data_IF_523752624035
#
_entry.id   IF_523752624035
#
_cell.length_a   1.000
_cell.length_b   1.000
_cell.length_c   1.000
_cell.angle_alpha   90.00
_cell.angle_beta   90.00
_cell.angle_gamma   90.00
#
_symmetry.space_group_name_H-M   'P 1'
#
loop_
_entity.id
_entity.type
_entity.pdbx_description
1 polymer ?
#
# COMPACT_ATOMS: atom_id res chain seq x y z
N UNK A 1 59.52 -7.11 -2.59
CA UNK A 1 58.86 -8.13 -2.84
C UNK A 1 58.63 -9.31 -1.47
N UNK A 2 57.98 -9.20 -1.35
CA UNK A 2 56.14 -8.41 -1.17
C UNK A 2 55.20 -8.10 0.03
N UNK A 3 54.95 -6.86 -0.21
CA UNK A 3 53.67 -6.30 0.98
C UNK A 3 52.49 -7.32 0.78
N UNK A 4 51.79 -7.36 1.54
CA UNK A 4 50.40 -8.28 0.91
C UNK A 4 49.42 -7.36 2.40
N UNK A 5 48.86 -6.39 2.04
CA UNK A 5 48.20 -5.50 3.07
C UNK A 5 47.63 -6.39 3.42
N UNK A 6 46.82 -5.72 5.04
CA UNK A 6 45.72 -5.80 5.76
C UNK A 6 44.60 -5.39 4.85
N UNK A 7 43.87 -5.80 5.03
CA UNK A 7 42.30 -5.55 4.41
C UNK A 7 41.26 -5.89 5.87
N UNK A 8 41.54 -4.69 6.30
CA UNK A 8 40.51 -4.70 7.30
C UNK A 8 39.15 -4.19 7.07
N UNK A 9 37.76 -4.89 7.17
CA UNK A 9 36.87 -3.84 7.45
C UNK A 9 35.74 -4.68 6.79
N UNK A 10 35.30 -6.14 6.85
CA UNK A 10 34.48 -6.80 6.85
C UNK A 10 34.11 -7.65 8.42
N UNK A 11 33.45 -7.16 9.38
CA UNK A 11 32.76 -7.27 10.27
C UNK A 11 31.68 -8.04 9.74
N UNK A 12 31.95 -9.79 10.07
CA UNK A 12 30.68 -10.61 10.60
C UNK A 12 29.48 -10.00 11.32
N UNK A 13 28.51 -10.01 11.03
CA UNK A 13 27.49 -9.60 11.49
C UNK A 13 27.53 -9.79 13.51
N UNK A 14 27.20 -9.32 14.36
CA UNK A 14 27.41 -9.81 15.08
C UNK A 14 26.36 -10.61 15.51
N UNK A 15 26.47 -12.22 15.80
CA UNK A 15 25.14 -13.08 16.11
C UNK A 15 25.26 -13.14 17.37
N UNK A 16 24.08 -12.30 17.87
CA UNK A 16 23.57 -12.40 19.01
C UNK A 16 23.12 -13.73 19.67
N UNK A 17 23.83 -14.38 20.41
CA UNK A 17 22.89 -15.60 20.59
C UNK A 17 22.47 -15.57 21.68
N UNK A 18 21.17 -15.27 21.79
CA UNK A 18 20.31 -14.52 22.62
C UNK A 18 19.09 -15.57 22.71
N UNK A 19 19.27 -16.42 23.98
CA UNK A 19 18.76 -16.73 25.09
C UNK A 19 17.74 -16.45 25.26
N UNK A 20 15.86 -16.52 24.63
CA UNK A 20 14.93 -15.36 24.45
C UNK A 20 13.79 -15.96 23.48
N UNK A 21 12.54 -15.84 23.60
CA UNK A 21 11.62 -15.54 22.51
C UNK A 21 12.25 -14.63 21.52
N UNK A 22 11.71 -14.80 20.52
CA UNK A 22 11.77 -14.17 18.88
C UNK A 22 11.51 -12.89 19.56
N UNK A 23 12.00 -11.78 19.32
CA UNK A 23 11.73 -10.47 19.48
C UNK A 23 10.85 -9.05 18.78
N UNK A 24 10.62 -8.66 18.65
CA UNK A 24 9.49 -7.54 18.21
C UNK A 24 10.62 -6.73 16.97
N UNK A 25 12.16 -6.57 17.65
CA UNK A 25 13.49 -5.93 17.01
C UNK A 25 13.86 -7.04 16.04
N UNK A 26 14.16 -8.29 16.54
CA UNK A 26 14.51 -9.56 15.37
C UNK A 26 13.42 -9.35 14.37
N UNK A 27 12.34 -8.99 14.12
CA UNK A 27 10.78 -9.16 13.02
C UNK A 27 11.02 -8.04 12.60
N UNK A 28 11.89 -6.86 12.78
CA UNK A 28 11.96 -5.24 12.18
C UNK A 28 13.59 -6.12 11.32
N UNK A 29 13.89 -6.40 11.83
CA UNK A 29 15.51 -6.47 11.17
C UNK A 29 14.96 -8.03 10.05
N UNK A 30 14.16 -8.57 10.23
CA UNK A 30 13.48 -10.00 9.11
C UNK A 30 13.02 -9.35 7.93
N UNK A 31 11.97 -8.17 8.46
CA UNK A 31 11.44 -7.36 7.56
C UNK A 31 12.35 -6.25 6.75
N UNK A 32 13.37 -6.04 7.03
CA UNK A 32 14.25 -4.88 6.14
C UNK A 32 15.17 -5.78 5.55
N UNK A 33 15.19 -6.79 5.66
CA UNK A 33 15.78 -7.76 4.76
C UNK A 33 14.77 -8.96 3.85
N UNK A 34 13.71 -8.83 3.99
CA UNK A 34 12.17 -9.12 3.05
C UNK A 34 12.43 -8.11 1.83
N UNK A 35 12.36 -7.03 2.29
CA UNK A 35 12.52 -5.42 1.72
C UNK A 35 13.92 -5.99 0.69
N UNK A 36 14.87 -6.00 1.45
CA UNK A 36 15.86 -5.70 0.73
C UNK A 36 15.79 -6.91 -0.19
N UNK A 37 16.04 -8.24 -0.50
CA UNK A 37 15.65 -9.75 -0.91
C UNK A 37 14.56 -9.59 -1.93
N UNK A 38 13.16 -8.92 -1.82
CA UNK A 38 11.91 -9.01 -2.54
C UNK A 38 11.63 -7.71 -2.99
N UNK A 39 12.36 -7.03 -2.89
CA UNK A 39 11.56 -5.31 -2.89
C UNK A 39 11.00 -4.96 -2.12
N UNK A 40 10.57 -3.33 -2.09
CA UNK A 40 9.66 -2.62 -1.23
C UNK A 40 7.91 -3.00 -0.85
N UNK A 41 7.74 -2.98 -2.32
CA UNK A 41 6.30 -3.69 -2.63
C UNK A 41 5.60 -4.54 -2.48
N UNK A 42 6.97 -5.77 -2.95
CA UNK A 42 6.81 -7.02 -2.62
C UNK A 42 6.52 -7.13 -0.80
N UNK A 43 7.43 -6.72 -0.19
CA UNK A 43 7.58 -6.97 1.38
C UNK A 43 6.34 -5.97 1.76
N UNK A 44 6.19 -5.17 1.30
CA UNK A 44 4.85 -4.62 2.25
C UNK A 44 3.17 -4.90 2.05
N UNK A 45 3.49 -5.45 0.61
CA UNK A 45 2.22 -6.30 0.24
C UNK A 45 1.96 -7.86 0.90
N UNK A 46 3.09 -8.29 1.30
CA UNK A 46 3.13 -9.50 2.05
C UNK A 46 3.04 -9.84 3.00
N UNK A 47 4.31 -8.95 3.72
CA UNK A 47 4.63 -9.20 5.84
C UNK A 47 4.23 -8.04 5.92
N UNK A 48 3.93 -6.84 5.40
CA UNK A 48 3.30 -5.64 6.04
C UNK A 48 2.07 -5.43 7.13
N UNK A 49 1.48 -6.93 6.97
CA UNK A 49 0.23 -7.30 8.19
C UNK A 49 0.78 -8.73 9.00
N UNK A 50 1.80 -8.75 8.68
CA UNK A 50 2.27 -10.35 9.41
C UNK A 50 3.14 -9.70 10.64
N UNK A 51 2.26 -10.13 12.09
CA UNK A 51 3.11 -10.11 13.32
C UNK A 51 3.49 -11.24 14.30
N UNK A 52 4.53 -11.01 14.53
CA UNK A 52 5.14 -11.72 15.68
C UNK A 52 4.67 -12.29 17.07
N UNK A 53 4.22 -13.24 17.19
CA UNK A 53 3.44 -13.52 18.29
C UNK A 53 4.65 -13.97 19.13
N UNK A 54 4.49 -13.21 20.65
CA UNK A 54 5.35 -13.48 21.66
C UNK A 54 5.69 -14.85 22.09
N UNK A 55 4.43 -15.92 21.91
CA UNK A 55 4.55 -17.08 22.65
C UNK A 55 4.19 -18.15 21.73
N UNK A 56 5.96 -18.46 21.19
CA UNK A 56 5.89 -19.39 20.49
C UNK A 56 6.60 -20.58 20.95
N UNK A 57 6.43 -22.33 21.13
CA UNK A 57 6.74 -23.21 21.60
C UNK A 57 8.62 -23.19 21.18
N UNK A 58 9.06 -23.94 22.61
CA UNK A 58 10.34 -23.67 21.71
C UNK A 58 10.81 -23.94 20.40
N UNK A 59 12.07 -22.92 19.98
CA UNK A 59 12.67 -23.15 18.68
C UNK A 59 11.45 -23.39 17.38
N UNK A 60 10.33 -22.43 17.80
CA UNK A 60 9.08 -22.22 16.66
C UNK A 60 8.51 -20.92 16.53
N UNK A 61 9.02 -20.32 15.93
CA UNK A 61 8.41 -18.47 15.45
C UNK A 61 6.86 -18.88 14.96
N UNK A 62 6.14 -18.34 16.19
CA UNK A 62 4.65 -17.80 15.62
C UNK A 62 4.21 -16.51 14.75
N UNK A 63 4.04 -16.62 13.24
CA UNK A 63 3.27 -15.63 12.54
C UNK A 63 2.31 -15.09 12.66
N UNK A 64 1.20 -14.50 13.33
CA UNK A 64 0.20 -13.98 12.99
C UNK A 64 -0.17 -13.22 11.67
N UNK A 65 -1.10 -14.07 10.78
CA UNK A 65 -1.75 -13.32 10.12
C UNK A 65 -3.45 -13.09 10.10
N UNK A 66 -3.98 -12.35 9.36
CA UNK A 66 -4.87 -11.64 9.56
C UNK A 66 -6.29 -12.67 8.64
N UNK A 67 -6.11 -13.40 7.63
CA UNK A 67 -6.77 -14.19 7.11
C UNK A 67 -5.93 -16.12 6.88
N UNK A 68 -6.76 -17.14 6.51
CA UNK A 68 -6.41 -17.69 5.79
C UNK A 68 -5.55 -18.27 4.31
N UNK A 69 -6.25 -17.24 4.02
CA UNK A 69 -5.46 -16.85 2.46
C UNK A 69 -3.91 -16.74 2.37
N UNK A 70 -3.82 -15.50 3.57
CA UNK A 70 -2.50 -15.06 3.61
C UNK A 70 -1.74 -15.91 4.69
N UNK A 71 -2.32 -16.79 4.83
CA UNK A 71 -1.44 -18.11 5.70
C UNK A 71 -0.96 -19.16 4.85
N UNK A 72 -2.09 -19.81 4.20
CA UNK A 72 -1.56 -20.62 3.18
C UNK A 72 -0.46 -20.06 2.02
N UNK A 73 -0.59 -18.91 1.80
CA UNK A 73 0.35 -18.30 0.62
C UNK A 73 1.25 -18.03 1.05
N UNK A 74 1.85 -17.50 2.19
CA UNK A 74 2.98 -17.35 3.37
C UNK A 74 3.67 -18.81 3.37
N UNK A 75 2.68 -19.99 3.68
CA UNK A 75 3.57 -21.17 4.06
C UNK A 75 3.61 -21.98 2.71
N UNK A 76 3.21 -22.05 1.37
CA UNK A 76 3.50 -22.44 0.18
C UNK A 76 4.48 -21.70 -0.47
N UNK A 77 4.66 -19.96 -0.74
CA UNK A 77 5.78 -19.62 -1.26
C UNK A 77 6.91 -19.05 -0.20
N UNK A 78 7.07 -18.63 0.67
CA UNK A 78 8.03 -17.47 1.60
C UNK A 78 8.46 -18.05 2.96
N UNK A 79 7.75 -19.74 3.05
CA UNK A 79 8.45 -20.51 4.45
C UNK A 79 9.89 -20.74 4.47
N UNK A 80 10.55 -21.22 3.19
CA UNK A 80 12.05 -21.23 3.46
C UNK A 80 12.64 -20.25 3.15
N UNK A 81 12.17 -19.06 2.71
CA UNK A 81 12.85 -17.65 2.87
C UNK A 81 12.65 -16.90 4.37
N UNK A 82 11.84 -17.23 4.83
CA UNK A 82 11.32 -16.96 5.85
C UNK A 82 12.16 -17.67 6.96
N UNK A 83 12.55 -19.16 7.22
CA UNK A 83 13.32 -20.05 7.83
C UNK A 83 14.39 -19.61 7.52
N UNK A 84 14.90 -19.37 6.59
CA UNK A 84 16.38 -18.74 6.07
C UNK A 84 16.73 -17.44 7.21
N UNK A 85 15.80 -16.24 6.74
CA UNK A 85 15.89 -14.67 7.60
C UNK A 85 15.82 -15.40 9.04
N UNK A 86 14.93 -15.60 9.60
CA UNK A 86 14.79 -16.27 11.05
C UNK A 86 16.07 -17.13 11.28
N UNK A 87 16.83 -17.67 10.58
CA UNK A 87 18.04 -18.70 11.44
C UNK A 87 19.48 -18.03 11.25
N UNK A 88 19.28 -16.91 10.42
CA UNK A 88 20.24 -15.55 10.43
C UNK A 88 19.98 -14.89 11.69
N UNK A 89 18.90 -14.26 12.41
CA UNK A 89 18.44 -13.98 13.11
C UNK A 89 18.83 -14.49 14.56
N UNK A 90 18.09 -15.76 14.27
CA UNK A 90 18.17 -16.65 15.20
C UNK A 90 18.46 -18.06 15.46
N UNK A 91 19.85 -18.49 15.66
CA UNK A 91 20.28 -19.66 15.17
C UNK A 91 18.94 -20.93 15.47
N UNK A 92 18.34 -20.93 16.88
CA UNK A 92 17.25 -21.37 17.42
C UNK A 92 16.18 -21.94 17.33
N UNK A 93 16.22 -21.25 16.19
CA UNK A 93 14.61 -21.25 15.28
C UNK A 93 14.92 -21.91 14.23
N UNK A 94 13.92 -23.50 14.07
CA UNK A 94 14.08 -24.28 13.59
C UNK A 94 12.42 -24.73 13.03
N UNK A 95 11.48 -23.71 13.27
CA UNK A 95 10.39 -23.72 12.39
C UNK A 95 9.68 -22.86 12.66
N UNK A 96 8.69 -22.13 11.55
CA UNK A 96 7.99 -21.11 11.25
C UNK A 96 6.46 -21.59 11.58
N UNK A 97 5.55 -21.08 11.94
CA UNK A 97 3.62 -21.81 12.27
C UNK A 97 3.33 -20.18 12.38
N UNK A 98 2.59 -20.81 11.12
CA UNK A 98 1.77 -19.58 10.68
C UNK A 98 0.04 -19.16 11.59
N UNK A 99 -0.10 -18.86 12.14
CA UNK A 99 -1.75 -18.83 12.31
C UNK A 99 -2.48 -17.60 12.27
N UNK A 100 -3.87 -17.49 12.18
CA UNK A 100 -4.76 -17.05 12.16
C UNK A 100 -5.23 -16.17 12.82
N UNK A 101 -5.12 -14.99 13.58
CA UNK A 101 -5.63 -14.22 14.26
C UNK A 101 -6.62 -14.29 14.23
N UNK A 102 -7.70 -14.30 15.39
CA UNK A 102 -9.44 -14.37 15.82
C UNK A 102 -9.35 -13.17 16.68
N UNK A 103 -9.97 -12.01 16.14
CA UNK A 103 -9.60 -10.76 17.20
C UNK A 103 -10.68 -11.19 18.31
N UNK A 104 -10.34 -10.97 19.45
CA UNK A 104 -11.03 -10.82 20.51
C UNK A 104 -10.18 -9.20 20.97
N UNK A 105 -11.39 -8.94 21.58
CA UNK A 105 -11.51 -6.72 21.99
C UNK A 105 -10.64 -7.14 23.18
N UNK A 106 -9.90 -6.07 22.97
CA UNK A 106 -9.54 -5.26 24.38
C UNK A 106 -9.61 -3.76 24.06
N UNK A 107 -10.69 -3.42 24.99
CA UNK A 107 -11.68 -2.29 25.02
C UNK A 107 -10.51 -1.18 26.13
N UNK A 108 -10.02 -0.21 25.85
CA UNK A 108 -10.45 1.08 26.51
C UNK A 108 -9.91 2.53 25.84
N UNK A 109 -10.81 3.31 25.81
CA UNK A 109 -10.86 4.55 24.43
C UNK A 109 -11.87 4.80 23.94
N UNK A 110 -12.66 4.74 24.34
CA UNK A 110 -13.98 5.06 23.49
C UNK A 110 -15.20 5.64 24.86
N UNK A 111 -15.09 6.72 25.45
CA UNK A 111 -16.20 7.27 25.80
C UNK A 111 -16.14 8.75 24.73
N UNK A 112 -17.07 9.18 24.69
CA UNK A 112 -17.85 10.48 23.90
C UNK A 112 -16.76 10.89 22.08
N UNK A 113 -17.50 9.92 20.89
CA UNK A 113 -17.89 10.84 19.77
C UNK A 113 -18.89 10.38 19.28
N UNK A 114 -20.33 10.95 19.02
CA UNK A 114 -21.50 10.36 18.29
C UNK A 114 -21.11 9.46 17.15
N UNK A 115 -22.00 8.47 17.60
CA UNK A 115 -21.60 7.32 16.22
C UNK A 115 -21.50 7.37 14.82
N UNK A 116 -21.73 8.30 14.23
CA UNK A 116 -22.69 9.35 12.95
C UNK A 116 -21.53 9.53 12.00
N UNK A 117 -20.44 10.09 12.94
CA UNK A 117 -19.02 10.99 11.88
C UNK A 117 -17.95 10.28 11.76
N UNK A 118 -17.89 9.09 11.91
CA UNK A 118 -16.26 8.35 12.32
C UNK A 118 -16.40 7.87 10.82
N UNK A 119 -16.95 7.51 9.43
CA UNK A 119 -16.82 6.77 8.33
C UNK A 119 -16.13 7.82 7.39
N UNK A 120 -14.95 7.23 7.74
CA UNK A 120 -14.15 8.25 6.21
C UNK A 120 -14.87 7.79 4.74
N UNK A 121 -14.79 8.41 4.20
CA UNK A 121 -15.33 7.69 2.66
C UNK A 121 -14.58 7.03 2.18
N UNK A 122 -15.43 5.72 1.46
CA UNK A 122 -14.50 5.00 1.28
C UNK A 122 -13.42 5.58 0.12
N UNK A 123 -12.32 5.17 -0.08
CA UNK A 123 -11.08 5.62 -1.28
C UNK A 123 -11.87 4.79 -2.60
N UNK A 124 -12.05 5.85 -3.59
CA UNK A 124 -12.51 5.02 -4.94
C UNK A 124 -11.53 3.70 -5.10
N UNK A 125 -11.89 2.52 -5.58
CA UNK A 125 -10.60 2.21 -6.40
C UNK A 125 -10.77 2.44 -7.87
N UNK A 126 -9.51 3.12 -8.51
CA UNK A 126 -9.05 3.44 -9.26
C UNK A 126 -9.28 2.73 -11.10
N UNK A 127 -8.73 2.83 -11.63
CA UNK A 127 -8.96 1.78 -12.63
C UNK A 127 -9.25 0.62 -12.31
N UNK A 128 -9.89 -0.04 -13.36
CA UNK A 128 -10.31 -1.71 -13.26
C UNK A 128 -11.36 -1.99 -12.65
N UNK A 129 -11.36 -3.22 -12.91
CA UNK A 129 -12.64 -4.44 -12.41
C UNK A 129 -12.75 -3.87 -10.66
N UNK A 130 -13.72 -3.35 -10.63
CA UNK A 130 -14.11 -2.88 -9.05
C UNK A 130 -14.79 -4.32 -8.33
N UNK A 131 -14.18 -4.93 -6.70
CA UNK A 131 -14.48 -6.05 -6.86
C UNK A 131 -15.46 -5.61 -5.58
N UNK A 132 -16.43 -6.63 -5.07
CA UNK A 132 -17.00 -5.97 -4.31
C UNK A 132 -17.09 -7.90 -3.49
N UNK A 133 -18.46 -8.05 -2.21
CA UNK A 133 -18.72 -9.72 -1.83
C UNK A 133 -20.03 -9.80 -2.18
N UNK A 134 -20.29 -10.91 -3.00
CA UNK A 134 -21.13 -11.33 -2.56
C UNK A 134 -21.05 -12.81 -2.46
N UNK A 135 -22.41 -13.36 -1.64
CA UNK A 135 -22.56 -14.70 -1.13
C UNK A 135 -21.01 -15.48 -0.25
N UNK A 136 -20.38 -14.37 0.40
CA UNK A 136 -19.07 -15.15 0.60
C UNK A 136 -17.99 -15.44 -0.13
N UNK A 137 -18.29 -14.68 -1.46
CA UNK A 137 -17.11 -14.73 -2.24
C UNK A 137 -17.09 -13.78 -3.15
N UNK A 138 -15.37 -13.41 -3.18
CA UNK A 138 -15.11 -12.01 -4.34
C UNK A 138 -16.14 -11.99 -5.47
N UNK A 139 -16.88 -11.09 -6.17
CA UNK A 139 -17.48 -10.68 -6.82
C UNK A 139 -17.16 -9.04 -7.78
N UNK A 140 -17.15 -8.93 -8.89
CA UNK A 140 -17.33 -8.01 -10.17
C UNK A 140 -18.67 -7.34 -9.65
N UNK A 141 -18.15 -5.65 -9.05
CA UNK A 141 -18.85 -4.77 -8.27
C UNK A 141 -19.32 -3.94 -9.78
N UNK A 142 -20.53 -3.66 -10.51
CA UNK A 142 -20.87 -2.69 -11.06
C UNK A 142 -21.28 -1.25 -10.64
N UNK A 143 -20.36 -0.14 -10.99
CA UNK A 143 -20.33 0.68 -10.65
C UNK A 143 -20.96 1.59 -11.32
N UNK A 144 -22.09 2.78 -10.73
CA UNK A 144 -22.94 3.83 -11.43
C UNK A 144 -22.12 4.92 -11.02
N UNK A 145 -22.31 5.64 -11.78
CA UNK A 145 -21.52 7.00 -11.77
C UNK A 145 -22.80 7.96 -10.53
N UNK A 146 -21.93 8.87 -9.31
CA UNK A 146 -22.15 8.97 -7.70
C UNK A 146 -22.82 10.41 -8.07
N UNK A 147 -24.32 10.91 -8.58
CA UNK A 147 -24.85 11.46 -8.48
C UNK A 147 -24.19 13.23 -7.46
N UNK A 148 -23.91 12.32 -6.00
CA UNK A 148 -23.86 13.31 -4.87
C UNK A 148 -21.92 13.83 -4.68
N UNK A 149 -21.13 13.97 -6.16
CA UNK A 149 -19.45 13.64 -6.22
C UNK A 149 -19.22 15.51 -6.08
N UNK A 150 -20.69 16.34 -7.08
CA UNK A 150 -20.54 17.67 -6.97
C UNK A 150 -19.83 18.47 -6.06
N UNK A 151 -20.99 18.20 -4.98
CA UNK A 151 -21.05 18.47 -4.00
C UNK A 151 -19.57 18.66 -2.74
N UNK A 152 -19.05 17.60 -3.08
CA UNK A 152 -18.25 17.32 -2.24
C UNK A 152 -17.14 18.02 -2.63
N UNK A 153 -16.93 17.76 -3.96
CA UNK A 153 -15.79 18.26 -5.09
C UNK A 153 -15.55 20.10 -4.52
N UNK A 154 -16.86 20.65 -4.98
CA UNK A 154 -17.26 22.01 -4.43
C UNK A 154 -16.65 22.34 -3.11
N UNK A 155 -16.74 21.75 -1.83
CA UNK A 155 -16.37 21.73 -0.34
C UNK A 155 -14.48 21.53 -0.47
N UNK A 156 -14.21 20.79 -1.26
CA UNK A 156 -12.92 20.53 -1.21
C UNK A 156 -12.25 21.00 -2.22
N UNK A 157 -12.38 21.63 -3.01
CA UNK A 157 -11.95 22.54 -4.06
C UNK A 157 -11.74 23.89 -3.36
N UNK A 158 -12.33 24.29 -2.49
CA UNK A 158 -12.61 25.43 -1.80
C UNK A 158 -11.06 25.88 -0.56
N UNK A 159 -11.62 24.62 -0.23
CA UNK A 159 -10.35 24.22 0.87
C UNK A 159 -9.10 24.06 0.48
N UNK A 160 -8.93 23.50 -0.39
CA UNK A 160 -7.64 23.95 -1.30
C UNK A 160 -7.04 25.07 -1.49
N UNK A 161 -8.06 25.64 -2.52
CA UNK A 161 -7.89 26.46 -2.81
C UNK A 161 -7.08 27.65 -1.84
N UNK A 162 -7.67 27.35 -0.92
CA UNK A 162 -7.52 28.57 0.34
C UNK A 162 -6.23 28.06 1.18
N UNK A 163 -5.87 26.91 1.13
CA UNK A 163 -4.46 26.12 1.44
C UNK A 163 -3.50 26.62 0.40
N UNK A 164 -3.58 26.41 -0.93
CA UNK A 164 -2.73 26.35 -2.16
C UNK A 164 -2.09 28.16 -1.90
N UNK A 165 -2.86 28.88 -1.71
CA UNK A 165 -2.66 30.52 -1.71
C UNK A 165 -2.19 30.38 -0.43
N UNK A 166 -2.51 29.77 0.52
CA UNK A 166 -1.56 30.40 1.92
C UNK A 166 -0.34 29.45 1.52
N UNK A 167 -0.02 28.36 1.12
CA UNK A 167 1.11 28.38 0.70
C UNK A 167 2.07 29.12 -0.12
N UNK A 168 1.36 29.31 -1.12
CA UNK A 168 2.12 30.32 -2.38
C UNK A 168 2.50 31.57 -1.36
N UNK A 169 1.58 31.73 -0.66
CA UNK A 169 1.85 33.29 -0.08
C UNK A 169 3.17 32.70 1.08
N UNK A 170 3.26 31.90 1.32
CA UNK A 170 4.25 31.73 2.62
C UNK A 170 5.55 31.33 2.15
N UNK A 171 5.48 30.42 1.22
CA UNK A 171 6.40 30.46 0.51
C UNK A 171 7.21 31.66 -0.33
N UNK A 172 6.42 32.23 -0.73
CA UNK A 172 7.04 33.72 -1.44
C UNK A 172 7.71 34.37 -0.38
N UNK A 173 6.80 34.69 0.61
CA UNK A 173 7.37 35.27 1.77
C UNK A 173 8.61 35.06 2.21
N UNK A 174 9.16 33.73 2.45
CA UNK A 174 10.50 32.88 2.84
C UNK A 174 11.52 33.03 1.81
N UNK A 175 11.43 33.25 0.69
CA UNK A 175 12.00 33.63 -0.67
C UNK A 175 13.48 32.63 -0.26
N UNK A 176 13.10 30.90 -0.10
CA UNK A 176 14.14 29.93 0.13
C UNK A 176 14.15 29.36 -0.75
N UNK A 177 12.37 28.63 -0.91
CA UNK A 177 12.16 28.14 -1.98
C UNK A 177 11.56 27.96 -3.17
N UNK A 178 12.35 28.47 -3.94
CA UNK A 178 12.25 29.32 -5.21
C UNK A 178 11.19 28.51 -5.95
N UNK A 179 11.38 27.10 -6.45
CA UNK A 179 11.23 26.40 -7.07
C UNK A 179 9.79 25.40 -6.78
N UNK A 180 10.11 25.80 -5.29
CA UNK A 180 8.79 25.26 -4.57
C UNK A 180 7.38 26.38 -4.65
N UNK A 181 8.21 27.27 -3.92
CA UNK A 181 7.11 28.74 -4.65
C UNK A 181 6.44 28.77 -5.48
N UNK A 182 7.22 28.66 -7.10
CA UNK A 182 6.85 28.70 -8.35
C UNK A 182 5.83 28.10 -8.62
N UNK A 183 6.09 26.65 -8.11
CA UNK A 183 4.85 25.95 -8.10
C UNK A 183 4.08 25.68 -7.65
N UNK A 184 3.74 26.48 -6.29
CA UNK A 184 3.18 26.55 -5.74
C UNK A 184 2.02 27.85 -5.94
N UNK A 185 2.69 28.38 -6.41
CA UNK A 185 1.79 29.97 -7.01
C UNK A 185 1.29 29.82 -8.11
N UNK A 186 1.66 28.49 -9.55
CA UNK A 186 1.35 28.19 -10.68
C UNK A 186 0.15 27.30 -9.61
N UNK A 187 -0.03 26.14 -9.11
CA UNK A 187 -1.13 25.98 -8.87
C UNK A 187 -2.14 26.31 -7.96
N UNK A 188 -1.61 27.30 -7.52
CA UNK A 188 -2.67 28.32 -6.74
C UNK A 188 -4.05 28.79 -7.82
N UNK A 189 -3.01 29.37 -9.01
CA UNK A 189 -3.81 29.69 -10.02
C UNK A 189 -4.48 29.06 -10.84
N UNK A 190 -3.98 27.61 -10.86
CA UNK A 190 -4.85 26.46 -11.41
C UNK A 190 -6.20 26.55 -10.72
N UNK A 191 -6.60 26.34 -9.44
CA UNK A 191 -7.76 26.20 -8.62
C UNK A 191 -8.26 27.51 -8.51
N UNK A 192 -7.55 28.35 -9.17
CA UNK A 192 -8.88 30.39 -9.30
C UNK A 192 -9.92 29.81 -10.28
N UNK A 193 -10.06 28.90 -10.98
CA UNK A 193 -10.93 28.59 -11.76
C UNK A 193 -12.07 27.62 -11.03
N UNK A 194 -13.71 27.50 -11.20
CA UNK A 194 -14.45 26.87 -11.09
C UNK A 194 -14.82 25.66 -11.47
N UNK A 195 -15.01 24.84 -10.34
CA UNK A 195 -14.86 23.20 -10.62
C UNK A 195 -15.60 22.40 -11.85
N UNK A 196 -16.46 23.18 -12.59
CA UNK A 196 -16.79 22.83 -13.71
C UNK A 196 -16.23 23.09 -14.90
N UNK A 197 -14.96 24.40 -15.01
CA UNK A 197 -14.33 24.26 -15.75
C UNK A 197 -12.69 24.63 -15.35
N UNK A 198 -12.55 23.25 -14.29
CA UNK A 198 -11.11 23.26 -13.93
C UNK A 198 -10.32 22.94 -15.21
N UNK A 199 -9.24 23.05 -15.06
CA UNK A 199 -7.52 22.59 -16.03
C UNK A 199 -7.01 20.92 -15.61
N UNK A 200 -8.23 19.88 -15.22
CA UNK A 200 -8.01 18.66 -14.44
C UNK A 200 -6.52 18.00 -14.73
N UNK A 201 -6.11 18.81 -16.43
CA UNK A 201 -4.33 17.59 -16.58
C UNK A 201 -3.70 18.99 -16.11
N UNK A 202 -3.90 20.37 -15.96
CA UNK A 202 -2.50 21.20 -15.27
C UNK A 202 -2.88 20.90 -13.96
N UNK A 203 -4.05 20.67 -13.49
CA UNK A 203 -3.71 20.61 -11.72
C UNK A 203 -3.12 19.02 -11.72
N UNK A 204 -3.48 18.47 -12.48
CA UNK A 204 -3.07 17.11 -11.67
C UNK A 204 -1.22 16.94 -11.99
N UNK A 205 -0.73 17.70 -13.00
CA UNK A 205 0.70 17.76 -13.56
C UNK A 205 1.38 18.91 -12.54
N UNK A 206 0.90 20.46 -11.89
CA UNK A 206 1.87 20.96 -10.50
C UNK A 206 1.41 20.29 -9.48
N UNK A 207 0.34 19.52 -8.92
CA UNK A 207 -0.17 19.43 -7.73
C UNK A 207 0.46 17.61 -7.55
N UNK A 208 1.14 17.23 -8.66
CA UNK A 208 1.32 15.59 -8.69
C UNK A 208 3.47 16.54 -8.47
N UNK A 209 3.51 17.40 -8.94
CA UNK A 209 4.88 18.28 -8.43
C UNK A 209 4.98 18.59 -7.16
N UNK A 210 4.21 19.39 -6.86
CA UNK A 210 3.87 19.37 -5.00
C UNK A 210 4.27 18.68 -4.04
N UNK A 211 3.44 17.22 -4.69
CA UNK A 211 3.77 16.31 -3.68
C UNK A 211 4.49 14.93 -3.95
N UNK A 212 5.26 15.50 -5.28
CA UNK A 212 7.24 15.12 -5.58
C UNK A 212 7.67 15.76 -4.34
N UNK A 213 7.68 17.16 -4.53
CA UNK A 213 8.79 18.34 -3.41
C UNK A 213 8.03 17.48 -1.60
N UNK A 214 6.50 17.47 -1.84
CA UNK A 214 6.77 16.85 -0.25
C UNK A 214 7.04 15.87 0.24
N UNK A 215 7.32 14.76 -0.40
CA UNK A 215 8.21 13.57 -0.13
C UNK A 215 9.88 13.74 -0.36
N UNK A 216 10.26 14.41 -1.62
CA UNK A 216 11.23 14.72 -1.18
C UNK A 216 12.20 15.24 -0.44
N UNK A 217 11.36 16.53 0.46
CA UNK A 217 11.69 17.17 1.70
C UNK A 217 11.63 16.02 2.70
N UNK A 218 10.42 15.30 2.91
CA UNK A 218 10.67 14.36 4.41
C UNK A 218 11.28 12.97 4.22
N UNK A 219 11.98 12.46 2.81
CA UNK A 219 12.91 11.50 2.58
C UNK A 219 14.34 12.26 2.62
N UNK A 220 14.34 13.46 2.71
CA UNK A 220 15.50 14.17 2.98
C UNK A 220 16.41 13.65 4.06
N UNK A 221 17.87 13.42 3.57
CA UNK A 221 18.92 13.20 4.46
C UNK A 221 19.48 14.12 5.25
N UNK A 222 18.83 14.75 6.54
CA UNK A 222 19.36 16.07 6.48
C UNK A 222 20.83 15.78 7.07
N UNK A 223 21.27 15.05 7.58
CA UNK A 223 22.82 14.74 7.80
C UNK A 223 23.94 14.36 6.69
N UNK A 224 23.05 14.30 5.54
CA UNK A 224 23.92 14.57 4.39
C UNK A 224 23.43 15.75 2.76
N UNK A 225 22.50 16.55 3.13
CA UNK A 225 22.12 17.08 2.74
C UNK A 225 22.52 18.57 3.07
N UNK A 226 22.96 19.68 1.96
CA UNK A 226 22.98 20.50 2.46
C UNK A 226 22.07 21.95 1.99
N UNK A 227 21.16 21.44 1.36
CA UNK A 227 20.04 22.22 1.69
C UNK A 227 19.02 22.11 2.79
N UNK A 228 18.68 23.51 3.20
CA UNK A 228 17.90 23.36 4.23
C UNK A 228 16.86 22.82 4.07
N UNK A 229 15.97 22.02 5.14
CA UNK A 229 14.93 21.26 5.24
C UNK A 229 13.93 22.09 5.24
N UNK A 230 12.75 21.69 5.06
CA UNK A 230 11.57 22.94 5.05
C UNK A 230 11.07 23.14 6.60
N UNK A 231 10.43 24.02 6.77
CA UNK A 231 10.27 24.51 8.24
C UNK A 231 8.86 23.98 8.47
N UNK A 232 8.41 23.49 9.66
CA UNK A 232 7.33 22.55 10.40
C UNK A 232 6.31 22.79 9.97
N UNK A 233 6.25 24.00 9.86
CA UNK A 233 4.60 24.73 9.62
C UNK A 233 4.52 24.34 7.87
N UNK A 234 5.17 24.89 7.02
CA UNK A 234 5.58 24.98 5.23
C UNK A 234 5.25 23.36 5.19
N UNK A 235 5.81 22.76 5.89
CA UNK A 235 5.97 21.10 5.47
C UNK A 235 4.37 21.01 5.66
N UNK A 236 4.07 20.96 7.13
CA UNK A 236 2.43 20.53 7.44
C UNK A 236 1.45 20.89 6.36
N UNK A 237 1.30 22.38 5.79
CA UNK A 237 0.60 22.73 5.17
C UNK A 237 0.89 22.11 3.27
N UNK A 238 2.25 22.12 3.04
CA UNK A 238 2.15 21.27 2.00
C UNK A 238 1.95 19.79 1.61
N UNK A 239 1.76 19.65 2.65
CA UNK A 239 1.57 17.98 2.79
C UNK A 239 -0.33 18.12 3.00
N UNK A 240 -0.53 19.12 3.16
CA UNK A 240 -2.06 19.43 3.64
C UNK A 240 -2.59 19.43 2.10
N UNK A 241 -2.00 20.19 1.54
CA UNK A 241 -2.27 20.58 0.14
C UNK A 241 -2.43 19.34 -0.76
N UNK A 242 -1.22 18.44 -0.65
CA UNK A 242 -0.67 17.24 -1.22
C UNK A 242 -1.63 16.15 -1.27
N UNK A 243 -2.52 16.19 0.06
CA UNK A 243 -3.38 15.03 0.53
C UNK A 243 -4.59 15.71 -0.22
N UNK A 244 -5.15 16.79 -0.32
CA UNK A 244 -6.60 16.86 -0.83
C UNK A 244 -6.45 17.07 -2.10
N UNK A 245 -5.10 17.68 -2.87
CA UNK A 245 -4.93 17.91 -3.89
C UNK A 245 -5.12 16.10 -4.87
N UNK A 246 -5.05 15.00 -4.22
CA UNK A 246 -5.12 13.80 -4.73
C UNK A 246 -6.17 13.44 -4.46
N UNK A 247 -7.21 13.75 -3.45
CA UNK A 247 -8.17 13.39 -2.90
C UNK A 247 -9.35 14.45 -4.00
N UNK A 248 -8.55 15.65 -4.87
CA UNK A 248 -9.60 16.13 -5.68
C UNK A 248 -9.67 15.56 -6.81
N UNK A 249 -8.32 15.39 -7.92
CA UNK A 249 -8.47 14.98 -9.06
C UNK A 249 -8.80 13.96 -8.92
N UNK A 250 -8.89 12.91 -8.33
CA UNK A 250 -9.74 11.52 -8.03
C UNK A 250 -11.00 11.75 -8.24
N UNK A 251 -11.66 12.73 -7.66
CA UNK A 251 -13.07 12.85 -8.03
C UNK A 251 -13.22 13.14 -9.71
N UNK A 252 -12.52 13.31 -10.57
CA UNK A 252 -12.56 13.83 -11.77
C UNK A 252 -12.00 12.53 -12.81
N UNK A 253 -13.35 11.73 -13.75
CA UNK A 253 -12.86 10.94 -14.52
C UNK A 253 -11.52 11.13 -15.42
N UNK A 254 -11.00 12.43 -15.96
CA UNK A 254 -10.00 12.43 -16.19
C UNK A 254 -8.81 12.36 -15.70
N UNK A 255 -8.88 12.80 -14.62
CA UNK A 255 -7.52 13.15 -12.97
C UNK A 255 -7.28 11.35 -12.93
N UNK A 256 -8.08 10.72 -13.05
CA UNK A 256 -8.31 9.14 -12.85
C UNK A 256 -7.35 8.55 -13.95
N UNK A 257 -8.14 8.53 -15.24
CA UNK A 257 -7.66 8.27 -16.02
C UNK A 257 -5.92 8.93 -16.64
N UNK A 258 -5.69 9.89 -16.19
CA UNK A 258 -4.13 10.48 -16.10
C UNK A 258 -3.32 9.74 -15.02
N UNK A 259 -3.31 9.63 -13.97
CA UNK A 259 -2.79 9.41 -12.67
C UNK A 259 -2.57 7.45 -13.47
N UNK A 260 -3.82 6.87 -14.07
CA UNK A 260 -3.47 5.30 -14.07
C UNK A 260 -2.24 5.23 -15.48
N UNK A 261 -2.51 6.52 -16.30
CA UNK A 261 -1.36 6.45 -17.68
C UNK A 261 -0.16 6.83 -16.57
N UNK A 262 -0.16 7.52 -15.52
CA UNK A 262 1.58 7.74 -15.32
C UNK A 262 1.77 6.42 -14.40
N UNK A 263 0.97 5.86 -13.89
CA UNK A 263 1.04 4.60 -13.25
C UNK A 263 1.62 3.58 -14.18
N UNK A 264 1.37 3.54 -15.41
CA UNK A 264 1.48 2.46 -16.14
C UNK A 264 2.86 2.68 -16.78
N UNK A 265 3.45 3.91 -16.77
CA UNK A 265 4.83 4.55 -17.45
C UNK A 265 5.78 4.08 -16.49
N UNK A 266 4.92 4.36 -15.20
CA UNK A 266 6.40 4.28 -13.45
C UNK A 266 6.51 2.53 -13.46
N UNK A 267 5.66 1.81 -14.00
CA UNK A 267 5.77 0.62 -13.74
C UNK A 267 6.60 0.00 -15.31
N UNK A 268 7.98 0.58 -15.15
CA UNK A 268 8.83 0.14 -16.22
C UNK A 268 9.37 -1.16 -16.10
N UNK A 269 9.73 -2.02 -16.86
CA UNK A 269 10.12 -3.42 -17.67
C UNK A 269 11.17 -4.08 -16.13
N UNK A 270 11.88 -2.90 -15.62
CA UNK A 270 12.40 -3.51 -14.62
C UNK A 270 11.92 -3.82 -13.22
N UNK A 271 10.88 -3.03 -12.55
CA UNK A 271 9.18 -3.35 -11.79
C UNK A 271 8.88 -3.99 -12.40
N UNK A 272 8.46 -4.21 -13.23
CA UNK A 272 7.96 -5.67 -13.90
C UNK A 272 8.58 -6.83 -13.40
N UNK A 273 9.88 -6.76 -13.61
CA UNK A 273 10.20 -8.24 -13.81
C UNK A 273 10.54 -8.70 -12.07
N UNK A 274 10.61 -7.73 -11.43
CA UNK A 274 11.00 -7.86 -9.85
C UNK A 274 9.40 -8.69 -9.03
N UNK A 275 8.51 -8.05 -9.88
CA UNK A 275 7.65 -8.67 -8.88
C UNK A 275 6.59 -10.10 -10.14
N UNK A 276 7.22 -10.31 -11.37
CA UNK A 276 7.07 -11.22 -12.58
C UNK A 276 6.51 -12.91 -11.34
N UNK A 277 7.91 -13.03 -10.41
CA UNK A 277 7.99 -14.43 -9.83
C UNK A 277 6.71 -14.43 -9.20
N UNK A 278 6.53 -13.63 -8.25
CA UNK A 278 5.68 -13.56 -7.16
C UNK A 278 4.19 -13.26 -7.89
N UNK A 279 4.27 -12.56 -9.14
CA UNK A 279 3.12 -12.03 -9.38
C UNK A 279 1.90 -13.48 -9.89
N UNK A 280 3.10 -14.27 -10.68
CA UNK A 280 2.72 -15.60 -12.03
C UNK A 280 1.82 -16.26 -10.49
N UNK A 281 2.71 -16.50 -9.41
CA UNK A 281 1.75 -17.27 -8.20
C UNK A 281 0.42 -16.81 -7.89
N UNK A 282 0.31 -15.36 -7.22
CA UNK A 282 -0.75 -15.02 -7.54
C UNK A 282 -1.86 -14.64 -8.56
N UNK A 283 -1.67 -14.63 -9.91
CA UNK A 283 -2.45 -14.88 -10.84
C UNK A 283 -2.88 -16.26 -10.60
N UNK A 284 -1.68 -17.11 -10.65
CA UNK A 284 -2.74 -18.48 -10.38
C UNK A 284 -3.36 -18.72 -10.12
N UNK A 285 -2.92 -18.50 -8.80
CA UNK A 285 -4.71 -18.29 -7.35
C UNK A 285 -5.35 -17.61 -7.85
N UNK A 286 -5.71 -16.93 -8.38
CA UNK A 286 -6.88 -15.54 -8.68
C UNK A 286 -7.25 -16.76 -9.86
N UNK A 287 -6.93 -17.61 -10.57
CA UNK A 287 -7.52 -17.87 -11.85
C UNK A 287 -7.78 -19.31 -11.46
N UNK A 288 -7.52 -20.00 -10.38
CA UNK A 288 -7.52 -21.48 -10.78
C UNK A 288 -8.09 -21.60 -9.24
N UNK A 289 -8.34 -20.94 -8.31
CA UNK A 289 -8.65 -21.14 -6.64
C UNK A 289 -10.41 -20.97 -6.87
N UNK A 290 -10.98 -22.37 -6.65
CA UNK A 290 -12.33 -22.47 -6.47
C UNK A 290 -12.64 -22.16 -5.14
N UNK A 291 -12.42 -22.09 -3.80
CA UNK A 291 -13.16 -21.76 -2.98
C UNK A 291 -12.70 -20.25 -2.40
N UNK A 292 -11.58 -19.38 -3.05
CA UNK A 292 -11.49 -18.02 -2.91
C UNK A 292 -12.26 -17.19 -4.21
N UNK A 293 -11.99 -18.04 -4.95
CA UNK A 293 -12.85 -16.68 -6.07
C UNK A 293 -13.83 -17.24 -6.82
N UNK A 294 -14.74 -16.51 -7.89
CA UNK A 294 -16.12 -17.44 -8.06
C UNK A 294 -15.83 -17.48 -9.71
N UNK A 295 -16.24 -18.39 -10.23
CA UNK A 295 -15.66 -18.63 -11.76
C UNK A 295 -15.79 -17.40 -12.75
N UNK A 296 -16.74 -16.65 -12.71
CA UNK A 296 -16.81 -15.80 -13.76
C UNK A 296 -15.76 -14.92 -13.68
N UNK A 297 -15.24 -14.29 -12.55
CA UNK A 297 -13.98 -13.60 -12.04
C UNK A 297 -13.11 -14.59 -12.22
N UNK A 298 -12.92 -16.07 -12.13
CA UNK A 298 -11.54 -16.61 -12.78
C UNK A 298 -11.51 -16.78 -14.18
N UNK A 299 -12.42 -16.93 -14.87
CA UNK A 299 -13.13 -16.58 -15.91
C UNK A 299 -12.21 -15.60 -16.95
N UNK A 300 -12.94 -14.45 -16.21
CA UNK A 300 -11.65 -13.06 -16.63
C UNK A 300 -10.64 -12.90 -16.54
N UNK A 301 -9.92 -13.64 -15.64
CA UNK A 301 -8.64 -13.79 -15.20
C UNK A 301 -7.78 -14.36 -16.14
N UNK A 302 -7.95 -15.57 -16.43
CA UNK A 302 -7.61 -16.31 -17.41
C UNK A 302 -6.49 -16.04 -18.55
N UNK A 303 -7.66 -15.83 -19.46
CA UNK A 303 -6.25 -14.86 -20.32
C UNK A 303 -5.22 -13.83 -20.24
N UNK A 304 -5.47 -12.84 -19.08
CA UNK A 304 -4.19 -12.50 -18.28
C UNK A 304 -3.71 -13.31 -18.20
N UNK A 305 -3.52 -13.93 -17.21
CA UNK A 305 -2.07 -15.07 -16.84
C UNK A 305 -1.99 -15.88 -17.96
N UNK A 306 -2.52 -16.16 -18.90
CA UNK A 306 -2.19 -16.95 -20.17
C UNK A 306 -0.96 -16.13 -21.16
N UNK A 307 -1.74 -14.78 -21.02
CA UNK A 307 -0.82 -14.01 -22.36
C UNK A 307 0.60 -12.99 -21.28
N UNK A 308 0.49 -13.61 -19.63
CA UNK A 308 1.34 -13.13 -19.11
C UNK A 308 2.52 -14.12 -19.13
N UNK A 309 1.96 -15.43 -18.85
CA UNK A 309 2.53 -16.43 -18.84
C UNK A 309 3.72 -16.27 -20.82
N UNK A 310 2.87 -16.43 -21.89
CA UNK A 310 3.33 -16.15 -22.92
C UNK A 310 4.27 -15.50 -23.42
N UNK A 311 3.94 -14.08 -23.48
CA UNK A 311 4.29 -12.86 -23.47
C UNK A 311 5.03 -12.38 -22.45
N UNK A 312 5.33 -12.74 -20.94
CA UNK A 312 5.95 -12.31 -20.02
C UNK A 312 5.37 -11.03 -19.36
N UNK A 313 5.88 -10.44 -18.50
CA UNK A 313 5.50 -9.81 -17.48
C UNK A 313 6.14 -8.05 -17.98
N UNK A 314 6.90 -8.15 -18.44
CA UNK A 314 7.61 -6.93 -19.08
C UNK A 314 6.70 -6.26 -20.41
N UNK A 315 6.26 -7.11 -20.89
CA UNK A 315 5.21 -6.44 -22.38
C UNK A 315 4.27 -5.37 -21.57
N UNK A 316 4.54 -4.58 -22.13
CA UNK A 316 3.97 -3.19 -21.21
C UNK A 316 2.32 -3.25 -20.88
N UNK A 317 1.29 -3.35 -21.87
CA UNK A 317 0.03 -4.06 -22.12
C UNK A 317 -0.48 -5.03 -21.25
N UNK A 318 0.68 -6.61 -21.31
CA UNK A 318 0.29 -7.49 -20.81
C UNK A 318 0.61 -7.61 -19.26
N UNK A 319 1.83 -6.84 -18.87
CA UNK A 319 2.29 -6.55 -17.64
C UNK A 319 1.84 -6.01 -16.59
N UNK A 320 0.97 -4.73 -17.10
CA UNK A 320 0.30 -3.66 -16.56
C UNK A 320 -0.87 -4.59 -15.90
N UNK A 321 -1.52 -5.12 -17.07
CA UNK A 321 -3.06 -6.10 -16.74
C UNK A 321 -3.26 -7.49 -15.63
N UNK A 322 -1.97 -7.78 -15.63
CA UNK A 322 -2.02 -8.98 -14.82
C UNK A 322 -1.29 -7.84 -13.46
N UNK A 323 -0.64 -7.07 -13.15
CA UNK A 323 -0.57 -6.32 -11.84
C UNK A 323 -1.91 -5.69 -11.85
N UNK A 324 -2.55 -5.35 -12.27
CA UNK A 324 -3.32 -4.65 -11.97
C UNK A 324 -4.51 -5.69 -11.09
N UNK A 325 -4.72 -6.88 -11.86
CA UNK A 325 -5.36 -8.15 -10.99
C UNK A 325 -4.91 -8.52 -10.29
N UNK A 326 -3.49 -9.03 -10.00
CA UNK A 326 -2.86 -9.17 -8.28
C UNK A 326 -2.94 -8.62 -7.41
N UNK A 327 -2.29 -7.35 -7.99
CA UNK A 327 -2.80 -5.77 -7.03
C UNK A 327 -3.93 -5.75 -6.28
N UNK A 328 -5.22 -5.56 -7.26
CA UNK A 328 -6.33 -5.62 -6.96
C UNK A 328 -7.02 -6.78 -6.10
N UNK A 329 -6.78 -7.97 -6.60
CA UNK A 329 -7.35 -9.23 -5.93
C UNK A 329 -6.77 -9.19 -4.58
N UNK A 330 -5.61 -8.87 -4.21
CA UNK A 330 -4.66 -9.06 -2.49
C UNK A 330 -5.74 -8.27 -2.52
N UNK A 331 -5.41 -6.65 -2.55
CA UNK A 331 -5.98 -5.45 -1.54
C UNK A 331 -7.50 -6.18 -1.59
N UNK A 332 -8.38 -6.33 -2.41
CA UNK A 332 -9.94 -7.17 -2.13
C UNK A 332 -9.97 -8.37 -0.69
N UNK A 333 -8.87 -8.77 -0.98
CA UNK A 333 -8.55 -10.18 0.06
C UNK A 333 -8.22 -9.48 1.99
N UNK A 334 -7.32 -8.89 1.78
CA UNK A 334 -6.80 -8.02 2.97
C UNK A 334 -8.40 -7.77 3.44
N UNK A 335 -8.79 -6.72 2.31
CA UNK A 335 -10.40 -5.67 3.11
C UNK A 335 -11.53 -6.64 3.55
N UNK A 336 -11.47 -7.79 2.68
CA UNK A 336 -12.55 -8.69 3.28
C UNK A 336 -12.00 -9.31 4.40
N UNK A 337 -10.76 -9.66 4.78
CA UNK A 337 -10.30 -10.16 6.01
C UNK A 337 -10.05 -9.20 7.39
N UNK A 338 -10.08 -7.87 7.16
CA UNK A 338 -10.13 -6.82 8.05
C UNK A 338 -11.93 -6.28 8.08
N UNK A 339 -12.93 -6.19 7.65
CA UNK A 339 -14.15 -6.18 7.30
C UNK A 339 -14.69 -4.71 6.76
N UNK A 340 -15.52 -4.23 6.49
CA UNK A 340 -16.37 -3.05 6.48
C UNK A 340 -17.48 -2.97 6.79
N UNK A 341 -18.18 -3.69 7.75
CA UNK A 341 -19.35 -3.39 9.25
C UNK A 341 -18.70 -4.78 9.60
N UNK A 342 -18.72 -4.83 11.53
CA UNK A 342 -18.63 -5.77 11.77
C UNK A 342 -20.16 -5.93 12.62
N UNK A 343 -21.16 -6.49 11.69
CA UNK A 343 -22.61 -6.96 12.29
C UNK A 343 -22.68 -8.20 13.06
N UNK A 344 -22.36 -8.13 14.11
CA UNK A 344 -22.17 -9.25 15.52
C UNK A 344 -23.63 -10.17 15.41
N UNK A 345 -24.69 -9.78 14.60
CA UNK A 345 -26.04 -10.27 14.18
C UNK A 345 -26.18 -11.59 13.54
N UNK A 346 -25.29 -11.55 12.65
CA UNK A 346 -25.41 -12.77 11.43
C UNK A 346 -24.76 -14.36 12.05
N UNK A 347 -23.84 -13.79 12.81
CA UNK A 347 -22.94 -14.76 13.62
C UNK A 347 -23.53 -15.30 14.65
N UNK A 348 -24.49 -14.93 14.80
CA UNK A 348 -25.24 -15.80 16.66
C UNK A 348 -26.41 -16.66 16.02
N UNK A 349 -27.13 -16.50 14.43
CA UNK A 349 -27.67 -17.33 14.04
C UNK A 349 -27.21 -18.75 13.67
N UNK A 350 -26.36 -19.02 13.54
CA UNK A 350 -25.78 -20.51 13.05
C UNK A 350 -25.20 -21.21 14.53
N UNK A 351 -25.42 -20.62 15.70
CA UNK A 351 -24.04 -21.71 16.93
C UNK A 351 -26.19 -21.72 17.64
N UNK A 352 -27.20 -21.40 17.32
CA UNK A 352 -28.39 -21.72 18.13
C UNK A 352 -29.42 -23.16 17.23
N UNK A 353 -28.45 -23.45 16.08
CA UNK A 353 -28.98 -24.53 15.18
C UNK A 353 -28.74 -26.05 15.20
N UNK A 354 -27.76 -26.01 16.37
CA UNK A 354 -26.89 -27.27 16.34
C UNK A 354 -27.06 -27.52 18.53
N UNK A 355 -27.89 -27.30 18.83
CA UNK A 355 -28.09 -28.39 20.00
C UNK A 355 -28.75 -29.85 19.29
#
# INVERSE_FOLDING_TARGET
MDEVADIAGWQAPEFQDIAGLPTGDQWSRVKRQLRAELGEDVSESWFGRVDLESDGPDETVLLSVPTRFLKQWLQAHYYDLLLKLWKLENRKVNQIEFIVRRKGLEEDHRKNIPSAALIPPEPDQGPGPQYGVQRGRLSEKISFPKGDESARQAGLHKRLKANAASLARSLKASNRYVELAAAAEEYALLLDEPVESSDVTGLWAVGGALSSFAQSYRDQNVGRTFADPLEPQLEALLLSVSRQHGAFIMGFEEGRDLVNRADEYALDPARLGEIALPGNEILRELTENRELVDERTRALHRPVRDSAAELGWSTSRVGYSAYLIVRNGVRAMIKFSVGENPNLGTVLGILAGAL
#
